data_IF_985163879840
#
_entry.id   IF_985163879840
#
_cell.length_a   1.000
_cell.length_b   1.000
_cell.length_c   1.000
_cell.angle_alpha   90.00
_cell.angle_beta   90.00
_cell.angle_gamma   90.00
#
_symmetry.space_group_name_H-M   'P 1'
#
loop_
_entity.id
_entity.type
_entity.pdbx_description
1 polymer ?
#
# COMPACT_ATOMS: atom_id res chain seq x y z
N UNK A 1 7.36 -5.74 -36.06
CA UNK A 1 6.52 -6.88 -36.13
C UNK A 1 6.48 -6.23 -34.73
N UNK A 2 5.23 -6.15 -33.91
CA UNK A 2 5.34 -5.73 -32.69
C UNK A 2 4.65 -6.65 -31.83
N UNK A 3 5.52 -7.22 -31.14
CA UNK A 3 4.99 -8.81 -30.37
C UNK A 3 4.24 -7.91 -29.18
N UNK A 4 2.69 -8.16 -29.64
CA UNK A 4 1.54 -7.79 -28.31
C UNK A 4 1.96 -7.69 -27.17
N UNK A 5 1.97 -6.28 -26.71
CA UNK A 5 2.24 -5.62 -25.54
C UNK A 5 1.94 -6.67 -24.40
N UNK A 6 1.81 -7.15 -23.69
CA UNK A 6 1.59 -7.92 -21.79
C UNK A 6 -0.21 -6.48 -21.60
N UNK A 7 -1.12 -7.49 -21.18
CA UNK A 7 -2.39 -6.71 -20.84
C UNK A 7 -1.48 -6.30 -19.17
N UNK A 8 -1.06 -7.36 -18.50
CA UNK A 8 -0.40 -6.86 -17.01
C UNK A 8 1.07 -7.03 -17.08
N UNK A 9 1.56 -6.04 -16.68
CA UNK A 9 3.23 -6.24 -15.88
C UNK A 9 2.73 -6.39 -14.23
N UNK A 10 3.30 -7.26 -13.92
CA UNK A 10 3.40 -7.86 -12.34
C UNK A 10 5.02 -7.81 -11.90
N UNK A 11 4.94 -6.58 -10.93
CA UNK A 11 6.41 -6.10 -10.73
C UNK A 11 6.59 -6.09 -9.04
N UNK A 12 7.11 -7.46 -8.62
CA UNK A 12 7.14 -7.88 -7.38
C UNK A 12 8.77 -7.29 -6.92
N UNK A 13 8.65 -6.92 -6.22
CA UNK A 13 10.02 -6.23 -5.13
C UNK A 13 10.16 -7.03 -4.26
N UNK A 14 11.98 -7.91 -4.10
CA UNK A 14 12.35 -8.87 -3.26
C UNK A 14 13.42 -8.81 -2.34
N UNK A 15 13.17 -9.15 -1.75
CA UNK A 15 14.52 -8.60 -0.40
C UNK A 15 14.58 -9.93 0.42
N UNK A 16 15.29 -10.60 0.57
CA UNK A 16 15.63 -12.10 1.21
C UNK A 16 14.57 -12.71 1.32
N UNK A 17 13.89 -13.21 0.41
CA UNK A 17 12.56 -13.38 0.52
C UNK A 17 12.52 -15.04 0.96
N UNK A 18 13.97 -15.63 0.99
CA UNK A 18 14.11 -16.99 1.42
C UNK A 18 13.07 -18.19 0.76
N UNK A 19 12.46 -18.96 1.34
CA UNK A 19 11.96 -20.25 1.00
C UNK A 19 10.62 -19.70 0.18
N UNK A 20 9.79 -18.72 0.88
CA UNK A 20 8.47 -17.95 0.67
C UNK A 20 8.44 -17.35 -1.05
N UNK A 21 9.98 -17.43 -1.16
CA UNK A 21 9.42 -17.11 -2.79
C UNK A 21 9.27 -18.17 -3.53
N UNK A 22 9.47 -18.90 -3.30
CA UNK A 22 8.95 -20.53 -4.08
C UNK A 22 7.47 -20.83 -4.30
N UNK A 23 6.78 -20.20 -3.11
CA UNK A 23 5.56 -20.63 -3.09
C UNK A 23 4.78 -19.58 -3.84
N UNK A 24 5.34 -17.91 -3.64
CA UNK A 24 5.12 -17.23 -4.58
C UNK A 24 4.68 -17.43 -5.68
N UNK A 25 6.40 -17.99 -6.24
CA UNK A 25 6.35 -17.77 -7.87
C UNK A 25 5.68 -18.72 -8.44
N UNK A 26 5.65 -19.66 -8.06
CA UNK A 26 5.03 -20.91 -8.15
C UNK A 26 3.06 -20.40 -8.24
N UNK A 27 2.59 -19.42 -7.44
CA UNK A 27 1.37 -19.09 -7.44
C UNK A 27 1.76 -18.19 -8.75
N UNK A 28 2.58 -17.28 -9.12
CA UNK A 28 2.25 -16.54 -10.19
C UNK A 28 2.20 -17.15 -11.75
N UNK A 29 3.11 -18.35 -11.40
CA UNK A 29 2.83 -19.27 -12.91
C UNK A 29 1.86 -19.89 -13.14
N UNK A 30 1.06 -20.61 -11.84
CA UNK A 30 -0.26 -21.21 -11.96
C UNK A 30 -1.85 -20.15 -12.57
N UNK A 31 -0.97 -18.63 -12.70
CA UNK A 31 -1.81 -17.61 -13.22
C UNK A 31 -2.69 -18.07 -14.81
N UNK A 32 -4.21 -18.06 -14.60
CA UNK A 32 -4.47 -18.51 -15.95
C UNK A 32 -4.54 -17.07 -17.02
N UNK A 33 -4.29 -15.92 -16.76
CA UNK A 33 -4.11 -15.06 -17.84
C UNK A 33 -2.65 -15.23 -18.38
N UNK A 34 -2.77 -15.16 -19.73
CA UNK A 34 -1.32 -15.49 -20.15
C UNK A 34 -0.65 -14.43 -21.16
N UNK A 35 -1.34 -13.02 -21.43
CA UNK A 35 -1.22 -11.96 -21.45
C UNK A 35 -0.18 -11.16 -20.44
N UNK A 36 0.86 -11.49 -19.67
CA UNK A 36 1.47 -11.15 -18.89
C UNK A 36 2.85 -11.19 -18.82
N UNK A 37 3.42 -10.07 -17.93
CA UNK A 37 4.97 -10.33 -17.95
C UNK A 37 5.40 -10.46 -16.90
N UNK A 38 6.19 -10.91 -15.48
CA UNK A 38 6.44 -10.54 -14.35
C UNK A 38 8.04 -10.17 -14.69
N UNK A 39 7.93 -9.36 -13.56
CA UNK A 39 9.46 -8.11 -13.22
C UNK A 39 9.32 -8.69 -11.98
N UNK A 40 10.71 -9.05 -11.47
CA UNK A 40 11.30 -9.60 -10.09
C UNK A 40 12.08 -8.76 -10.13
N UNK A 41 12.04 -7.69 -9.03
CA UNK A 41 13.06 -6.71 -8.15
C UNK A 41 13.73 -7.16 -7.63
N UNK A 42 15.10 -7.68 -7.46
CA UNK A 42 16.02 -7.83 -6.58
C UNK A 42 16.82 -6.88 -5.75
N UNK A 43 16.73 -6.10 -5.10
CA UNK A 43 16.21 -5.32 -3.81
C UNK A 43 17.64 -5.62 -2.85
N UNK A 44 19.09 -6.08 -3.72
CA UNK A 44 20.35 -6.46 -2.99
C UNK A 44 20.12 -7.77 -2.32
N UNK A 45 19.21 -8.86 -2.43
CA UNK A 45 19.33 -10.06 -1.33
C UNK A 45 20.93 -10.27 -1.18
N UNK A 46 20.79 -11.60 -0.25
CA UNK A 46 22.20 -12.22 0.12
C UNK A 46 21.76 -13.61 0.70
N UNK A 47 21.04 -13.98 0.22
CA UNK A 47 19.80 -15.38 0.67
C UNK A 47 19.92 -16.49 -0.21
N UNK A 48 20.15 -16.01 -1.13
CA UNK A 48 20.45 -16.60 -2.99
C UNK A 48 18.89 -16.50 -3.26
N UNK A 49 18.36 -15.78 -3.21
CA UNK A 49 16.78 -15.19 -3.75
C UNK A 49 17.12 -14.80 -5.06
N UNK A 50 18.17 -13.59 -5.13
CA UNK A 50 18.54 -13.61 -6.89
C UNK A 50 18.79 -14.41 -7.41
N UNK A 51 19.72 -15.38 -6.88
CA UNK A 51 19.98 -16.29 -8.50
C UNK A 51 18.61 -17.39 -8.46
N UNK A 52 17.96 -17.59 -7.64
CA UNK A 52 16.84 -17.87 -7.59
C UNK A 52 15.95 -17.83 -8.07
N UNK A 53 15.54 -16.20 -8.28
CA UNK A 53 14.76 -15.38 -9.49
C UNK A 53 15.53 -15.50 -10.98
N UNK A 54 16.73 -15.83 -11.42
CA UNK A 54 17.50 -15.88 -12.18
C UNK A 54 17.09 -17.06 -12.89
N UNK A 55 17.13 -18.41 -12.07
CA UNK A 55 16.73 -19.71 -12.72
C UNK A 55 15.36 -19.53 -13.51
N UNK A 56 14.45 -19.01 -12.56
CA UNK A 56 13.36 -18.93 -13.13
C UNK A 56 12.92 -17.91 -14.48
N UNK A 57 13.67 -17.15 -14.20
CA UNK A 57 14.03 -16.14 -15.95
C UNK A 57 14.57 -16.77 -17.12
N UNK A 58 15.36 -17.83 -16.40
CA UNK A 58 15.73 -18.95 -17.79
C UNK A 58 14.96 -19.73 -18.31
N UNK A 59 14.32 -20.63 -17.09
CA UNK A 59 13.28 -21.06 -17.70
C UNK A 59 11.80 -20.90 -18.28
N UNK A 60 11.14 -19.27 -18.46
CA UNK A 60 10.10 -18.38 -18.28
C UNK A 60 10.33 -17.51 -18.63
N UNK A 61 10.67 -16.93 -20.70
CA UNK A 61 10.23 -16.04 -21.59
C UNK A 61 9.72 -14.38 -20.89
N UNK A 62 8.75 -14.66 -20.28
CA UNK A 62 8.02 -13.70 -19.60
C UNK A 62 8.00 -12.92 -18.49
N UNK A 63 9.30 -13.69 -17.67
CA UNK A 63 9.78 -13.52 -16.70
C UNK A 63 11.52 -12.97 -16.56
N UNK A 64 11.48 -11.51 -16.28
CA UNK A 64 12.36 -10.63 -16.36
C UNK A 64 12.70 -10.71 -14.93
N UNK A 65 14.07 -10.36 -14.26
CA UNK A 65 15.03 -10.00 -13.11
C UNK A 65 16.11 -8.74 -13.17
N UNK A 66 15.54 -7.90 -12.29
CA UNK A 66 16.22 -6.78 -12.13
C UNK A 66 16.94 -7.07 -10.87
N UNK A 67 18.19 -6.43 -10.79
CA UNK A 67 19.01 -6.08 -10.00
C UNK A 67 19.36 -4.81 -9.24
N UNK A 68 19.46 -5.05 -8.07
CA UNK A 68 19.69 -3.44 -7.22
C UNK A 68 20.45 -3.48 -5.96
N UNK A 69 21.24 -2.26 -5.57
CA UNK A 69 21.48 -2.46 -4.61
C UNK A 69 20.64 -1.74 -3.55
N UNK A 70 20.52 -2.45 -2.10
CA UNK A 70 19.41 -2.42 -1.12
C UNK A 70 19.18 -0.98 -0.97
N UNK A 71 17.44 -0.88 -1.53
CA UNK A 71 17.12 0.79 -1.69
C UNK A 71 16.06 0.49 -0.65
N UNK A 72 14.94 -0.33 -0.65
CA UNK A 72 13.89 -0.88 0.10
C UNK A 72 12.60 -0.62 -1.21
N UNK A 73 11.96 -1.03 -0.23
CA UNK A 73 10.69 -1.59 -1.43
C UNK A 73 10.09 -0.49 -2.61
N UNK A 74 10.54 0.92 -2.08
CA UNK A 74 9.92 1.61 -3.11
C UNK A 74 10.69 2.07 -4.01
N UNK A 75 12.20 2.12 -4.08
CA UNK A 75 13.16 2.07 -5.02
C UNK A 75 12.82 0.70 -6.03
N UNK A 76 12.92 -0.41 -5.07
CA UNK A 76 12.26 -1.74 -6.39
C UNK A 76 11.09 -1.92 -7.03
N UNK A 77 10.05 -1.14 -6.49
CA UNK A 77 9.08 -1.05 -7.04
C UNK A 77 8.67 0.09 -8.55
N UNK A 78 9.32 1.42 -8.11
CA UNK A 78 9.76 2.04 -9.41
C UNK A 78 10.86 1.82 -9.88
N UNK A 79 11.69 0.81 -9.68
CA UNK A 79 12.42 0.40 -11.15
C UNK A 79 11.92 -0.60 -11.91
N UNK A 80 11.21 -1.52 -11.10
CA UNK A 80 10.29 -2.50 -12.14
C UNK A 80 8.95 -1.38 -12.64
N UNK A 81 8.45 -0.66 -12.32
CA UNK A 81 7.57 0.50 -12.92
C UNK A 81 8.19 0.77 -14.27
N UNK A 82 9.65 1.51 -14.24
CA UNK A 82 10.16 2.12 -15.42
C UNK A 82 10.37 1.32 -16.16
N UNK A 83 10.02 -0.02 -16.55
CA UNK A 83 10.17 -1.27 -17.32
C UNK A 83 9.32 -1.77 -17.85
N UNK A 84 8.05 -1.52 -17.19
CA UNK A 84 7.07 -2.20 -17.22
C UNK A 84 6.01 -1.82 -18.49
N UNK A 85 6.10 -2.74 -19.33
CA UNK A 85 5.05 -2.51 -20.84
C UNK A 85 3.90 -3.07 -20.64
N UNK A 86 3.27 -3.67 -19.58
CA UNK A 86 1.95 -4.11 -19.80
C UNK A 86 0.90 -2.49 -19.72
N UNK A 87 -0.45 -3.10 -20.14
CA UNK A 87 -1.65 -2.05 -20.20
C UNK A 87 -1.98 -1.69 -18.76
N UNK A 88 -1.69 -2.42 -17.86
CA UNK A 88 -2.47 -2.79 -16.33
C UNK A 88 -0.68 -2.95 -15.50
N UNK A 89 -0.66 -2.35 -14.69
CA UNK A 89 0.28 -2.59 -13.40
C UNK A 89 -0.01 -3.58 -12.51
N UNK A 90 0.57 -4.45 -11.37
CA UNK A 90 -0.03 -4.62 -10.26
C UNK A 90 1.65 -4.99 -9.51
N UNK A 91 1.24 -4.70 -8.04
CA UNK A 91 2.86 -4.69 -7.23
C UNK A 91 2.25 -6.02 -5.92
N UNK A 92 2.36 -7.13 -6.40
CA UNK A 92 2.37 -8.32 -4.92
C UNK A 92 4.01 -8.07 -4.14
N UNK A 93 3.79 -8.83 -3.35
CA UNK A 93 4.82 -8.91 -2.02
C UNK A 93 5.06 -10.21 -2.01
N UNK A 94 6.41 -10.45 -2.25
CA UNK A 94 6.81 -11.85 -3.18
C UNK A 94 6.51 -13.09 -1.47
N UNK A 95 6.08 -12.51 -0.11
CA UNK A 95 6.07 -13.25 0.72
C UNK A 95 4.35 -13.85 0.52
N UNK A 96 3.34 -13.70 -0.33
CA UNK A 96 2.24 -14.10 -0.07
C UNK A 96 1.88 -14.84 -1.67
N UNK A 97 0.38 -15.19 -1.34
CA UNK A 97 0.00 -15.75 -2.82
C UNK A 97 -1.12 -15.55 -3.58
N UNK A 98 -1.19 -16.17 -4.77
CA UNK A 98 -2.48 -15.29 -5.58
C UNK A 98 -3.56 -16.71 -6.13
N UNK A 99 -4.54 -16.61 -6.37
CA UNK A 99 -5.26 -17.63 -6.71
C UNK A 99 -5.48 -17.56 -8.60
N UNK A 100 -5.21 -18.80 -9.00
CA UNK A 100 -4.83 -18.88 -10.36
C UNK A 100 -6.03 -18.20 -11.51
N UNK A 101 -7.00 -17.60 -10.79
CA UNK A 101 -7.99 -16.71 -11.79
C UNK A 101 -7.96 -15.08 -11.28
N UNK A 102 -6.65 -14.93 -10.35
CA UNK A 102 -6.94 -13.31 -10.08
C UNK A 102 -6.97 -12.50 -10.49
N UNK A 103 -5.65 -12.61 -11.62
CA UNK A 103 -5.42 -11.56 -12.37
C UNK A 103 -6.36 -11.61 -14.23
N UNK A 104 -6.59 -12.97 -14.00
CA UNK A 104 -7.45 -13.04 -15.02
C UNK A 104 -8.84 -12.23 -14.79
N UNK A 105 -9.65 -12.54 -13.80
CA UNK A 105 -10.76 -11.85 -13.18
C UNK A 105 -10.43 -10.37 -12.99
N UNK A 106 -9.52 -10.00 -12.90
CA UNK A 106 -8.82 -8.14 -12.71
C UNK A 106 -9.20 -7.41 -13.96
N UNK A 107 -8.12 -8.20 -14.74
CA UNK A 107 -8.04 -8.15 -15.99
C UNK A 107 -9.48 -8.06 -17.17
N UNK A 108 -10.52 -8.95 -16.94
CA UNK A 108 -11.71 -9.06 -17.56
C UNK A 108 -12.32 -7.71 -17.39
N UNK A 109 -12.26 -7.54 -15.48
CA UNK A 109 -13.14 -6.33 -15.02
C UNK A 109 -12.66 -5.19 -15.94
N UNK A 110 -11.15 -4.95 -16.04
CA UNK A 110 -11.22 -3.67 -16.21
C UNK A 110 -11.16 -3.57 -17.83
N UNK A 111 -10.65 -4.52 -18.64
CA UNK A 111 -11.51 -4.38 -20.10
C UNK A 111 -12.90 -4.16 -20.31
N UNK A 112 -13.63 -5.26 -19.81
CA UNK A 112 -15.39 -4.81 -19.84
C UNK A 112 -15.60 -3.27 -19.53
N UNK A 113 -15.14 -2.98 -18.39
CA UNK A 113 -15.44 -1.69 -17.79
C UNK A 113 -14.47 -0.59 -18.70
N UNK A 114 -13.67 -0.88 -19.50
CA UNK A 114 -12.73 0.00 -19.15
C UNK A 114 -11.95 0.89 -18.03
N UNK A 115 -11.84 0.22 -17.23
CA UNK A 115 -10.98 0.16 -15.73
C UNK A 115 -10.06 1.15 -15.73
N UNK A 116 -10.06 2.72 -15.22
CA UNK A 116 -8.26 3.07 -14.43
C UNK A 116 -7.84 2.22 -13.42
N UNK A 117 -8.48 0.75 -12.54
CA UNK A 117 -8.54 0.17 -11.30
C UNK A 117 -9.41 -0.56 -11.32
N UNK A 118 -8.68 -1.61 -11.59
CA UNK A 118 -9.93 -3.08 -10.94
C UNK A 118 -9.68 -3.55 -9.74
N UNK A 119 -10.04 -4.05 -7.91
CA UNK A 119 -9.02 -4.16 -7.11
C UNK A 119 -10.03 -5.65 -6.54
N UNK A 120 -9.56 -6.37 -5.74
CA UNK A 120 -10.26 -7.09 -5.52
C UNK A 120 -10.18 -7.41 -3.70
N UNK A 121 -10.57 -8.52 -3.27
CA UNK A 121 -10.60 -8.55 -1.90
C UNK A 121 -9.36 -10.08 -1.66
N UNK A 122 -8.72 -9.71 -0.24
CA UNK A 122 -7.79 -11.11 0.27
C UNK A 122 -8.98 -11.91 1.16
N UNK A 123 -7.54 -13.02 1.78
CA UNK A 123 -8.07 -13.39 2.92
C UNK A 123 -6.83 -13.13 3.46
N UNK A 124 -6.64 -13.00 5.32
CA UNK A 124 -5.57 -13.11 6.34
C UNK A 124 -5.68 -14.55 6.04
N UNK A 125 -4.22 -15.55 6.19
CA UNK A 125 -4.07 -16.80 6.49
C UNK A 125 -2.66 -16.75 7.67
N UNK A 126 -3.60 -17.89 8.68
CA UNK A 126 -2.90 -17.55 9.88
C UNK A 126 -2.39 -19.21 10.08
N UNK A 127 -0.80 -19.25 9.47
CA UNK A 127 -0.20 -20.38 9.71
C UNK A 127 0.06 -21.25 10.88
N UNK A 128 -0.22 -20.84 11.88
CA UNK A 128 -0.48 -21.93 13.21
C UNK A 128 -1.40 -22.25 13.26
N UNK A 129 -2.49 -21.43 12.49
CA UNK A 129 -4.13 -22.58 12.96
C UNK A 129 -4.16 -23.42 11.54
N UNK A 130 -3.79 -22.50 10.77
CA UNK A 130 -4.07 -22.85 9.20
C UNK A 130 -5.69 -22.67 8.57
N UNK A 131 -5.94 -21.25 9.71
CA UNK A 131 -7.38 -20.93 9.17
C UNK A 131 -7.11 -19.58 8.36
N UNK A 132 -8.27 -19.38 7.90
CA UNK A 132 -8.24 -17.87 7.13
C UNK A 132 -9.31 -16.94 7.09
N UNK A 133 -9.47 -15.63 6.97
CA UNK A 133 -10.18 -14.84 7.42
C UNK A 133 -10.02 -13.28 6.13
N UNK A 134 -11.54 -12.98 5.70
CA UNK A 134 -11.37 -12.30 5.06
C UNK A 134 -10.53 -10.59 5.06
N UNK A 135 -10.21 -10.71 4.54
CA UNK A 135 -9.58 -9.03 4.93
C UNK A 135 -10.48 -7.73 4.76
N UNK A 136 -11.36 -7.77 4.14
CA UNK A 136 -12.55 -6.72 4.27
C UNK A 136 -14.01 -8.34 4.51
N UNK A 137 -14.71 -8.05 5.80
CA UNK A 137 -15.67 -8.69 5.52
C UNK A 137 -16.61 -8.34 4.65
N UNK A 138 -17.67 -9.36 4.18
CA UNK A 138 -18.15 -9.19 2.69
C UNK A 138 -19.41 -8.09 3.39
N UNK A 139 -20.02 -7.87 4.65
CA UNK A 139 -20.87 -7.57 5.21
C UNK A 139 -20.38 -6.03 5.50
N UNK A 140 -18.95 -5.78 4.92
CA UNK A 140 -18.78 -4.30 5.15
C UNK A 140 -18.33 -3.88 4.04
N UNK A 141 -18.61 -4.60 2.91
CA UNK A 141 -18.18 -3.97 1.59
C UNK A 141 -17.98 -5.34 0.47
N UNK A 142 -19.28 -4.98 -0.19
CA UNK A 142 -19.97 -6.10 -1.31
C UNK A 142 -19.06 -5.29 -2.33
N UNK A 143 -19.52 -6.50 -3.63
CA UNK A 143 -19.01 -5.84 -5.01
C UNK A 143 -19.38 -4.67 -5.53
N UNK A 144 -19.03 -4.17 -6.23
CA UNK A 144 -19.11 -2.94 -7.07
C UNK A 144 -19.44 -2.94 -8.24
N UNK A 145 -20.90 -1.72 -8.75
CA UNK A 145 -20.41 -0.30 -10.10
C UNK A 145 -19.27 -0.19 -10.29
N UNK A 146 -19.32 0.42 -10.89
CA UNK A 146 -18.43 1.43 -11.71
C UNK A 146 -18.21 2.31 -10.41
N UNK A 147 -17.55 3.31 -10.29
CA UNK A 147 -17.08 4.53 -9.62
C UNK A 147 -16.45 5.32 -10.04
N UNK A 148 -16.32 6.57 -9.66
CA UNK A 148 -15.15 7.01 -9.82
C UNK A 148 -13.76 6.76 -8.42
N UNK A 149 -12.84 7.02 -9.02
CA UNK A 149 -12.07 6.99 -7.85
C UNK A 149 -11.67 7.58 -6.35
N UNK A 150 -12.09 9.03 -6.14
CA UNK A 150 -12.74 9.85 -5.20
C UNK A 150 -13.91 8.87 -4.56
N UNK A 151 -15.04 8.20 -5.34
CA UNK A 151 -16.14 8.05 -4.54
C UNK A 151 -15.68 6.31 -4.38
N UNK A 152 -14.82 6.16 -4.51
CA UNK A 152 -14.64 4.34 -4.26
C UNK A 152 -13.42 4.20 -3.08
N UNK A 153 -12.59 5.09 -2.90
CA UNK A 153 -11.84 5.26 -1.74
C UNK A 153 -12.76 5.92 -0.45
N UNK A 154 -13.43 7.12 -0.97
CA UNK A 154 -14.69 7.13 0.02
C UNK A 154 -15.44 5.89 1.06
N UNK A 155 -15.68 5.19 -0.08
CA UNK A 155 -16.61 3.88 0.56
C UNK A 155 -15.58 2.98 1.09
N UNK A 156 -14.56 2.21 0.63
CA UNK A 156 -13.63 1.79 1.16
C UNK A 156 -13.36 2.21 2.41
N UNK A 157 -12.90 3.52 2.56
CA UNK A 157 -12.12 4.14 3.92
C UNK A 157 -13.34 4.11 5.24
N UNK A 158 -14.82 4.47 4.90
CA UNK A 158 -15.84 4.27 5.43
C UNK A 158 -15.85 2.45 6.28
N UNK A 159 -14.97 1.67 5.52
CA UNK A 159 -15.01 0.23 5.92
C UNK A 159 -14.44 -0.09 7.63
N UNK A 160 -13.61 1.06 7.42
CA UNK A 160 -12.76 0.60 8.64
C UNK A 160 -11.99 -0.50 8.46
N UNK A 161 -11.59 -0.83 7.33
CA UNK A 161 -11.55 -2.39 7.52
C UNK A 161 -10.08 -2.24 5.52
N UNK A 162 -10.34 -1.13 4.90
CA UNK A 162 -9.40 -1.01 4.19
C UNK A 162 -8.23 -0.42 4.66
N UNK A 163 -7.66 -1.48 3.78
CA UNK A 163 -5.40 -1.08 3.59
C UNK A 163 -5.47 -0.24 2.19
N UNK A 164 -4.68 0.28 2.65
CA UNK A 164 -4.07 1.00 1.57
C UNK A 164 -2.82 0.35 1.51
N UNK A 165 -3.27 -0.60 0.32
CA UNK A 165 -1.84 -1.24 -0.21
C UNK A 165 -2.39 -1.45 -2.05
N UNK A 166 -1.06 -2.19 -2.10
CA UNK A 166 -0.85 -1.86 -3.51
C UNK A 166 -1.51 -3.63 -4.19
N UNK A 167 -1.07 -4.29 -3.71
CA UNK A 167 -0.97 -5.92 -4.37
C UNK A 167 -2.37 -6.65 -4.27
N UNK A 168 -3.79 -5.69 -4.02
CA UNK A 168 -5.01 -5.92 -4.34
C UNK A 168 -5.23 -5.71 -5.64
N UNK A 169 -4.79 -5.23 -6.68
CA UNK A 169 -5.44 -4.62 -7.46
C UNK A 169 -4.47 -4.37 -8.74
N UNK A 170 -5.33 -3.96 -9.84
CA UNK A 170 -4.01 -3.96 -10.82
C UNK A 170 -4.69 -2.13 -11.93
N UNK A 171 -3.38 -1.36 -11.86
CA UNK A 171 -3.55 0.08 -12.13
C UNK A 171 -3.19 0.57 -13.64
N UNK A 172 -3.58 0.94 -14.18
CA UNK A 172 -3.70 1.39 -15.62
C UNK A 172 -2.51 2.26 -15.52
N UNK A 173 -1.40 1.89 -16.23
CA UNK A 173 -0.06 2.03 -16.48
C UNK A 173 -0.03 3.33 -16.75
N UNK A 174 -0.55 3.77 -18.41
CA UNK A 174 -0.78 5.08 -18.61
C UNK A 174 -1.19 6.23 -18.00
N UNK A 175 -2.35 5.82 -16.93
CA UNK A 175 -3.00 7.14 -15.71
C UNK A 175 -1.72 6.99 -14.53
N UNK A 176 -0.56 6.46 -14.40
CA UNK A 176 0.58 6.57 -13.48
C UNK A 176 1.91 7.23 -14.35
N UNK A 177 2.06 6.76 -15.33
CA UNK A 177 2.63 8.10 -15.88
C UNK A 177 2.06 8.94 -16.48
N UNK A 178 1.23 9.44 -16.62
CA UNK A 178 0.62 11.02 -16.85
C UNK A 178 0.80 11.48 -15.42
N UNK A 179 0.82 11.46 -14.50
CA UNK A 179 0.89 11.62 -13.20
C UNK A 179 1.90 11.37 -12.64
N UNK A 180 2.92 11.02 -13.12
CA UNK A 180 4.77 10.58 -12.85
C UNK A 180 4.59 9.90 -11.11
N UNK A 181 3.70 9.22 -11.20
CA UNK A 181 2.88 8.81 -9.58
C UNK A 181 4.44 7.50 -9.43
N UNK A 182 5.21 7.72 -8.60
CA UNK A 182 6.19 7.04 -7.89
C UNK A 182 6.16 6.99 -6.22
N UNK A 183 6.58 5.33 -5.84
CA UNK A 183 6.54 5.63 -4.83
C UNK A 183 7.97 6.05 -3.94
N UNK A 184 7.25 7.09 -2.41
CA UNK A 184 8.45 7.44 -2.24
C UNK A 184 9.44 7.00 -1.75
N UNK A 185 11.15 7.01 -1.93
CA UNK A 185 12.26 5.96 -1.58
C UNK A 185 12.10 6.10 0.37
N UNK A 186 12.34 5.75 0.98
CA UNK A 186 12.61 5.39 2.26
C UNK A 186 11.37 5.75 3.16
N UNK A 187 10.07 5.84 2.42
CA UNK A 187 9.17 5.49 3.34
C UNK A 187 8.42 4.67 3.42
N UNK A 188 8.00 3.79 5.08
CA UNK A 188 7.32 3.07 5.49
C UNK A 188 5.93 3.24 4.89
N UNK A 189 5.08 2.24 4.92
CA UNK A 189 3.57 2.86 4.58
C UNK A 189 3.19 3.72 3.10
N UNK A 190 4.78 3.60 2.31
CA UNK A 190 4.62 4.37 1.02
C UNK A 190 2.77 4.00 0.50
N UNK A 191 2.38 2.94 0.51
CA UNK A 191 0.95 2.65 -0.26
C UNK A 191 0.13 3.56 -0.08
N UNK A 192 0.39 4.29 1.44
CA UNK A 192 -1.13 5.12 1.82
C UNK A 192 -0.91 6.77 1.08
N UNK A 193 0.32 7.59 0.32
CA UNK A 193 0.32 8.91 -0.32
C UNK A 193 -0.30 8.16 -1.86
N UNK A 194 0.54 7.14 -1.98
CA UNK A 194 0.53 6.47 -3.55
C UNK A 194 -0.80 5.97 -4.12
N UNK A 195 -1.58 5.31 -3.11
CA UNK A 195 -2.99 4.53 -3.39
C UNK A 195 -3.54 6.13 -3.51
N UNK A 196 -3.65 6.99 -2.47
CA UNK A 196 -4.90 8.35 -2.46
C UNK A 196 -4.25 9.00 -3.84
N UNK A 197 -3.90 9.38 -4.19
CA UNK A 197 -3.25 10.41 -4.92
C UNK A 197 -3.50 9.62 -6.45
N UNK A 198 -3.62 8.47 -6.51
CA UNK A 198 -3.92 7.65 -7.39
C UNK A 198 -5.20 7.40 -7.75
N UNK A 199 -5.88 6.92 -6.59
CA UNK A 199 -7.72 7.10 -6.51
C UNK A 199 -8.42 8.79 -6.65
N UNK A 200 -7.25 9.70 -6.26
CA UNK A 200 -8.39 11.19 -6.55
C UNK A 200 -8.26 11.56 -8.47
N UNK A 201 -7.52 10.48 -8.99
CA UNK A 201 -6.95 10.89 -10.31
C UNK A 201 -8.28 9.90 -11.38
N UNK A 202 -8.56 8.64 -10.71
CA UNK A 202 -9.47 7.53 -11.49
C UNK A 202 -10.53 7.79 -12.08
N UNK A 203 -10.64 7.75 -13.26
CA UNK A 203 -12.30 7.87 -13.22
C UNK A 203 -13.04 6.85 -13.13
N UNK A 204 -12.56 5.55 -13.20
CA UNK A 204 -13.30 4.52 -13.31
C UNK A 204 -12.58 3.19 -12.30
N UNK A 205 -13.40 3.37 -11.35
CA UNK A 205 -12.80 1.99 -10.22
C UNK A 205 -13.79 1.03 -10.26
N UNK A 206 -13.48 -0.10 -9.85
CA UNK A 206 -14.75 -1.14 -9.64
C UNK A 206 -13.67 -2.24 -8.64
N UNK A 207 -14.53 -2.60 -7.63
CA UNK A 207 -13.94 -3.25 -6.43
C UNK A 207 -14.87 -4.93 -6.47
N UNK A 208 -14.24 -5.93 -6.28
CA UNK A 208 -14.74 -7.31 -6.13
C UNK A 208 -14.30 -7.57 -4.65
N UNK A 209 -15.70 -8.06 -4.39
CA UNK A 209 -15.23 -8.41 -3.00
C UNK A 209 -14.77 -10.41 -3.43
N UNK A 210 -14.39 -11.02 -3.70
CA UNK A 210 -13.68 -12.09 -3.98
C UNK A 210 -12.40 -12.38 -3.83
N UNK A 211 -11.83 -13.43 -2.37
CA UNK A 211 -11.33 -13.21 -1.77
C UNK A 211 -9.41 -14.02 -2.94
N UNK A 212 -9.29 -13.23 -3.59
CA UNK A 212 -7.99 -13.70 -4.67
C UNK A 212 -6.90 -13.66 -4.29
N UNK A 213 -6.26 -13.08 -3.39
CA UNK A 213 -4.99 -13.14 -2.62
C UNK A 213 -4.80 -13.18 -1.31
N UNK A 214 -4.07 -14.25 -0.92
CA UNK A 214 -3.35 -14.91 0.61
C UNK A 214 -2.52 -14.19 0.77
N UNK A 215 -2.87 -13.26 2.00
CA UNK A 215 -1.87 -12.35 2.99
C UNK A 215 -1.61 -13.67 4.07
N UNK A 216 0.00 -13.73 3.57
CA UNK A 216 0.67 -14.83 5.50
C UNK A 216 0.85 -13.90 6.12
N UNK A 217 0.26 -14.25 7.41
CA UNK A 217 0.96 -13.91 8.60
C UNK A 217 1.73 -14.12 9.46
N UNK A 218 3.19 -13.57 9.78
CA UNK A 218 4.43 -13.98 10.09
C UNK A 218 4.56 -13.74 10.59
N UNK A 219 5.61 -14.01 12.06
CA UNK A 219 5.77 -13.09 13.45
C UNK A 219 6.66 -12.19 13.29
N UNK A 220 7.72 -12.81 11.73
CA UNK A 220 8.66 -11.50 11.35
C UNK A 220 7.98 -10.67 10.90
N UNK A 221 6.90 -10.35 10.61
CA UNK A 221 6.27 -9.17 9.84
C UNK A 221 6.74 -7.71 10.57
N UNK A 222 7.30 -7.16 9.38
CA UNK A 222 7.86 -5.89 10.01
C UNK A 222 6.77 -4.71 10.93
N UNK A 223 5.62 -4.60 10.20
CA UNK A 223 4.33 -4.34 10.61
C UNK A 223 4.03 -4.40 12.29
N UNK A 224 4.18 -5.73 12.63
CA UNK A 224 4.34 -6.17 14.02
C UNK A 224 5.07 -5.94 14.88
N UNK A 225 6.08 -6.20 14.59
CA UNK A 225 7.49 -5.31 15.37
C UNK A 225 7.27 -4.44 16.75
N UNK A 226 7.30 -5.25 18.05
CA UNK A 226 7.51 -4.22 18.82
C UNK A 226 8.69 -3.11 18.71
N UNK A 227 8.82 -2.12 18.84
CA UNK A 227 9.60 -0.73 18.75
C UNK A 227 9.48 -0.10 20.07
N UNK A 228 10.26 0.66 20.79
CA UNK A 228 10.79 1.62 21.67
C UNK A 228 12.22 2.34 21.62
N UNK A 229 11.82 3.62 22.15
CA UNK A 229 13.32 4.48 22.00
C UNK A 229 13.37 5.20 20.57
N UNK A 230 14.76 5.32 20.32
CA UNK A 230 14.99 5.64 18.87
C UNK A 230 14.59 4.89 17.30
N UNK A 231 14.52 3.44 17.73
CA UNK A 231 13.92 3.17 16.62
C UNK A 231 12.15 3.24 16.41
N UNK A 232 11.53 3.76 17.76
CA UNK A 232 9.87 3.85 17.27
C UNK A 232 10.14 5.37 16.78
N UNK A 233 10.66 6.22 17.45
CA UNK A 233 11.14 7.71 16.62
C UNK A 233 11.19 7.96 15.62
N UNK A 234 12.44 7.23 14.71
CA UNK A 234 12.62 6.99 13.27
C UNK A 234 11.48 6.30 12.14
N UNK A 235 10.59 5.34 13.26
CA UNK A 235 9.52 4.98 12.38
C UNK A 235 8.11 5.83 12.33
N UNK A 236 7.84 6.40 13.58
CA UNK A 236 6.83 7.42 13.51
C UNK A 236 6.75 8.67 13.05
N UNK A 237 8.43 9.20 12.45
CA UNK A 237 8.75 10.03 11.32
C UNK A 237 7.77 9.79 10.15
N UNK A 238 7.67 8.56 9.69
CA UNK A 238 7.23 7.98 8.30
C UNK A 238 5.57 8.48 8.29
N UNK A 239 4.88 8.28 9.62
CA UNK A 239 3.55 8.38 9.63
C UNK A 239 3.35 10.36 9.65
N UNK A 240 4.62 10.81 10.45
CA UNK A 240 4.23 12.25 10.18
C UNK A 240 4.73 12.92 8.61
N UNK A 241 5.48 12.09 7.94
CA UNK A 241 5.79 12.38 6.67
C UNK A 241 4.27 11.91 5.80
N UNK A 242 3.95 10.97 6.29
CA UNK A 242 2.74 10.96 5.29
C UNK A 242 0.97 11.67 5.81
N UNK A 243 1.52 11.83 7.02
CA UNK A 243 -0.08 13.10 7.10
C UNK A 243 0.32 14.48 6.21
N UNK A 244 1.77 14.50 6.68
CA UNK A 244 2.31 15.91 5.75
C UNK A 244 1.68 15.69 3.62
N UNK A 245 2.07 14.67 3.79
CA UNK A 245 2.05 14.65 2.07
C UNK A 245 0.25 13.77 1.59
N UNK A 246 -0.04 13.39 2.46
CA UNK A 246 -1.58 13.42 2.48
C UNK A 246 -2.25 14.84 2.57
N UNK A 247 -1.78 15.82 3.20
CA UNK A 247 -2.38 17.38 3.33
C UNK A 247 -2.27 18.20 2.02
N UNK A 248 -0.50 17.61 1.60
CA UNK A 248 -0.42 18.49 0.17
C UNK A 248 -1.37 18.09 -0.81
N UNK A 249 -1.52 16.23 -0.67
CA UNK A 249 -2.00 15.92 -1.73
C UNK A 249 -3.85 16.46 -1.84
N UNK A 250 -4.56 16.43 -0.15
CA UNK A 250 -5.81 17.25 0.03
C UNK A 250 -5.45 18.93 -0.96
N UNK A 251 -4.35 19.34 -0.52
CA UNK A 251 -4.31 20.96 -1.30
C UNK A 251 -4.54 20.90 -2.83
N UNK A 252 -3.19 20.56 -3.35
CA UNK A 252 -3.29 20.03 -4.84
C UNK A 252 -4.89 19.65 -5.60
N UNK A 253 -5.73 19.02 -4.51
CA UNK A 253 -6.67 18.08 -5.49
C UNK A 253 -8.50 18.27 -4.79
N UNK A 254 -7.91 19.22 -3.86
CA UNK A 254 -9.61 20.16 -3.30
C UNK A 254 -10.37 20.52 -3.82
N UNK A 255 -9.49 21.27 -4.99
CA UNK A 255 -10.42 22.09 -6.33
C UNK A 255 -10.86 21.04 -7.68
N UNK A 256 -10.13 20.11 -7.71
CA UNK A 256 -10.20 19.45 -8.99
C UNK A 256 -11.27 18.21 -9.05
N UNK A 257 -11.56 17.65 -7.43
CA UNK A 257 -12.03 16.46 -7.45
C UNK A 257 -12.93 16.79 -6.28
N UNK A 258 -13.96 15.94 -6.14
CA UNK A 258 -15.00 16.05 -4.54
C UNK A 258 -13.72 15.10 -3.17
N UNK A 259 -13.47 16.23 -2.64
CA UNK A 259 -13.01 15.88 -1.12
C UNK A 259 -14.08 15.39 -0.15
N UNK A 260 -14.26 13.67 -0.18
CA UNK A 260 -15.04 13.48 0.67
C UNK A 260 -14.66 13.61 2.58
N UNK A 261 -15.60 13.49 3.46
CA UNK A 261 -15.05 13.75 4.82
C UNK A 261 -14.04 12.34 5.11
N UNK A 262 -14.01 11.32 4.96
CA UNK A 262 -13.74 10.20 5.13
C UNK A 262 -12.18 10.07 4.96
N UNK A 263 -11.49 11.30 3.75
CA UNK A 263 -10.48 11.22 3.57
C UNK A 263 -9.40 12.59 4.24
N UNK A 264 -10.63 13.60 4.71
CA UNK A 264 -10.07 14.12 6.01
C UNK A 264 -9.79 13.27 7.24
N UNK A 265 -10.60 12.21 7.54
CA UNK A 265 -10.36 11.32 8.79
C UNK A 265 -9.04 10.59 8.60
N UNK A 266 -8.97 10.55 7.55
CA UNK A 266 -7.57 9.62 7.44
C UNK A 266 -6.32 10.31 7.42
N UNK A 267 -6.07 11.52 6.99
CA UNK A 267 -5.24 12.70 7.14
C UNK A 267 -4.97 12.46 8.88
N UNK A 268 -6.01 13.29 9.36
CA UNK A 268 -6.31 12.92 11.03
C UNK A 268 -5.35 11.78 11.77
N UNK A 269 -5.87 10.51 11.23
CA UNK A 269 -6.07 9.28 11.63
C UNK A 269 -4.48 8.74 11.71
N UNK A 270 -3.62 8.93 10.54
CA UNK A 270 -2.49 9.12 10.66
C UNK A 270 -1.21 9.65 11.39
N UNK A 271 -2.26 11.01 11.44
CA UNK A 271 -1.26 11.97 12.66
C UNK A 271 -1.59 11.18 14.39
N UNK A 272 -2.81 10.37 14.37
CA UNK A 272 -3.15 10.06 16.05
C UNK A 272 -2.67 8.56 16.30
N UNK A 273 -2.12 8.03 14.78
CA UNK A 273 -1.48 6.90 15.04
C UNK A 273 -0.10 7.26 16.11
N UNK A 274 0.43 8.41 15.54
CA UNK A 274 1.86 8.83 16.44
C UNK A 274 1.25 9.38 18.22
N UNK A 275 0.37 9.88 18.06
CA UNK A 275 -0.06 10.12 19.79
C UNK A 275 -0.15 8.74 20.31
N UNK A 276 -0.87 7.86 19.72
CA UNK A 276 -1.33 6.79 20.46
C UNK A 276 0.16 6.21 20.55
N UNK A 277 1.26 5.86 19.87
CA UNK A 277 2.70 5.69 20.26
C UNK A 277 3.25 6.41 21.17
N UNK A 278 3.35 7.91 21.38
CA UNK A 278 4.17 8.43 22.43
C UNK A 278 2.98 8.22 23.72
N UNK A 279 2.35 7.87 23.88
CA UNK A 279 1.56 7.24 25.48
C UNK A 279 2.25 6.12 25.51
N UNK A 280 2.53 5.20 24.92
CA UNK A 280 3.14 3.82 24.57
C UNK A 280 4.43 3.78 24.95
N UNK A 281 5.75 4.66 24.64
CA UNK A 281 6.53 4.91 24.64
C UNK A 281 7.39 4.75 25.98
N UNK A 282 7.70 3.81 26.57
CA UNK A 282 8.50 4.09 27.97
C UNK A 282 9.87 4.82 28.00
N UNK A 283 10.53 5.15 26.62
CA UNK A 283 11.40 5.59 27.09
C UNK A 283 11.02 7.03 26.96
N UNK A 284 11.53 7.23 27.98
CA UNK A 284 11.02 9.59 27.87
C UNK A 284 12.22 10.29 27.11
N UNK A 285 13.55 9.75 26.92
CA UNK A 285 14.01 10.31 25.49
C UNK A 285 13.03 10.73 24.23
N UNK A 286 12.95 9.10 24.25
CA UNK A 286 12.08 9.19 22.62
C UNK A 286 10.66 9.36 22.28
N UNK A 287 9.62 9.29 23.88
CA UNK A 287 8.36 10.21 23.45
C UNK A 287 9.19 11.71 23.73
N UNK A 288 10.05 12.65 24.42
CA UNK A 288 9.82 13.54 23.82
C UNK A 288 10.44 13.84 22.60
N UNK A 289 11.42 13.20 22.09
CA UNK A 289 11.34 13.30 20.76
C UNK A 289 10.14 13.47 19.66
N UNK A 290 9.38 12.29 19.43
CA UNK A 290 8.08 12.27 18.73
C UNK A 290 7.24 13.69 19.52
N UNK A 291 7.21 14.19 20.77
CA UNK A 291 6.26 15.17 20.90
C UNK A 291 7.20 16.20 20.01
N UNK A 292 8.55 16.51 20.10
CA UNK A 292 9.17 17.78 19.27
C UNK A 292 8.21 17.71 18.15
N UNK A 293 8.68 16.79 17.42
CA UNK A 293 8.56 16.36 15.92
C UNK A 293 7.37 16.62 15.82
N UNK A 294 6.46 16.53 16.50
CA UNK A 294 4.93 16.54 16.26
C UNK A 294 4.54 18.78 16.17
N UNK A 295 4.67 19.24 16.56
CA UNK A 295 5.59 20.49 16.49
C UNK A 295 6.17 20.91 15.67
N UNK A 296 7.01 20.43 15.49
CA UNK A 296 8.34 20.87 14.27
C UNK A 296 7.82 20.91 12.72
N UNK A 297 6.87 19.55 13.05
CA UNK A 297 6.26 19.40 11.72
C UNK A 297 5.17 19.88 11.74
N UNK A 298 4.42 20.68 12.42
CA UNK A 298 3.27 21.40 12.36
C UNK A 298 2.10 20.38 12.73
N UNK A 299 2.45 18.93 12.74
CA UNK A 299 0.92 18.13 12.64
C UNK A 299 -0.38 18.38 13.27
N UNK A 300 0.18 19.20 14.66
CA UNK A 300 -1.13 19.30 15.86
C UNK A 300 -1.72 20.45 14.83
N UNK A 301 -1.42 21.63 14.54
CA UNK A 301 -2.17 22.09 13.10
C UNK A 301 -2.57 21.49 11.87
N UNK A 302 -1.91 20.27 11.61
CA UNK A 302 -2.54 19.86 9.99
C UNK A 302 -3.97 19.06 10.88
N UNK A 303 -3.97 18.21 12.29
CA UNK A 303 -5.00 17.76 12.65
C UNK A 303 -6.15 18.71 12.98
N UNK A 304 -5.72 19.59 13.27
CA UNK A 304 -6.92 20.90 13.45
C UNK A 304 -7.60 21.18 12.27
N UNK A 305 -7.16 21.22 11.19
CA UNK A 305 -7.13 21.91 9.98
C UNK A 305 -8.14 21.17 9.12
N UNK A 306 -7.97 19.59 9.59
CA UNK A 306 -8.38 18.12 9.07
C UNK A 306 -9.80 17.82 9.99
N UNK A 307 -9.74 17.76 11.21
CA UNK A 307 -10.89 17.18 12.04
C UNK A 307 -12.39 17.52 11.16
N UNK A 308 -13.05 16.78 11.30
CA UNK A 308 -14.42 16.74 10.35
C UNK A 308 -15.46 15.89 12.07
N UNK A 309 -16.31 16.60 12.00
CA UNK A 309 -17.69 16.02 13.03
C UNK A 309 -17.17 15.43 15.04
N UNK A 310 -17.95 15.81 15.47
CA UNK A 310 -17.72 15.82 17.21
C UNK A 310 -16.83 14.60 17.55
N UNK A 311 -16.77 13.50 17.11
CA UNK A 311 -15.78 12.38 17.84
C UNK A 311 -14.44 12.65 17.76
N UNK A 312 -14.23 13.09 16.21
CA UNK A 312 -12.93 13.48 15.75
C UNK A 312 -12.45 15.03 16.16
N UNK A 313 -12.95 15.71 17.01
CA UNK A 313 -13.41 16.90 17.34
C UNK A 313 -12.57 16.63 19.11
N UNK A 314 -13.34 15.61 19.91
CA UNK A 314 -13.22 15.15 21.13
C UNK A 314 -11.98 14.38 21.12
N UNK A 315 -11.80 13.34 20.38
CA UNK A 315 -10.45 12.42 20.36
C UNK A 315 -8.76 13.52 20.32
N UNK A 316 -9.04 14.39 18.95
CA UNK A 316 -8.30 15.30 18.45
C UNK A 316 -7.58 16.18 20.05
N UNK A 317 -8.74 17.45 20.44
CA UNK A 317 -8.77 18.01 21.67
C UNK A 317 -8.44 17.48 23.22
N UNK A 318 -8.34 16.04 23.22
CA UNK A 318 -7.95 15.31 24.51
C UNK A 318 -6.25 15.32 24.23
N UNK A 319 -6.04 14.72 22.72
CA UNK A 319 -4.67 13.98 22.29
C UNK A 319 -3.64 15.69 22.67
N UNK A 320 -4.07 16.52 22.25
CA UNK A 320 -3.69 18.16 22.02
C UNK A 320 -3.10 18.01 23.73
N UNK A 321 -3.98 18.57 24.17
CA UNK A 321 -4.40 18.22 25.59
C UNK A 321 -3.38 17.71 26.85
N UNK A 322 -2.98 16.36 26.27
CA UNK A 322 -2.05 15.17 26.50
C UNK A 322 -0.59 15.52 26.43
N UNK A 323 -1.02 15.91 24.78
CA UNK A 323 0.85 16.27 24.06
C UNK A 323 1.47 17.29 24.43
N UNK A 324 0.04 18.21 24.96
CA UNK A 324 0.95 19.45 25.59
C UNK A 324 0.87 19.67 27.20
N UNK A 325 0.40 18.71 28.01
CA UNK A 325 0.83 18.36 28.88
C UNK A 325 2.04 17.67 29.46
N UNK A 326 2.50 16.52 28.57
CA UNK A 326 3.75 15.66 28.39
C UNK A 326 4.80 16.84 27.85
N UNK A 327 4.90 17.37 27.13
CA UNK A 327 5.64 18.62 26.42
C UNK A 327 6.36 19.62 27.68
N UNK A 328 7.96 18.61 27.45
CA UNK A 328 9.11 19.32 28.55
C UNK A 328 9.22 20.89 28.09
N UNK A 329 8.87 21.93 28.65
CA UNK A 329 9.86 23.51 27.93
C UNK A 329 10.70 23.34 27.98
#
# INVERSE_FOLDING_TARGET
>A
MSQNSPLLSIITPMFNAGAMFETFIQSLLAQTLTSLEIILVDDGSTDGSGERADDYAQRHPHIRVIHQPNGGVSRARNAGLAVASGKYVTFPDADDTMKPEMYQTLVDMAEADDLDVAQCNAEWFFQASNETQPLIPPERLSSTSVLSGPEWLNKALKTHRYKHVVWLGIYRRELIEKLKLNFEPGLHHQDIPWTTEFMLNVKRARYTDKQLYRYYLHDASISNRKRTGLRNVEYQRHYLKIAQMLESINSRYRHKVKIYPAFHYQITYEALSVCHSIRREPDESARQAMIADIFATQTHTRMLRNARGVKQWYHLLLWLGRIYYWRRK
#
